data_IF_396897699612
#
_entry.id   IF_396897699612
#
_cell.length_a   1.000
_cell.length_b   1.000
_cell.length_c   1.000
_cell.angle_alpha   90.00
_cell.angle_beta   90.00
_cell.angle_gamma   90.00
#
_symmetry.space_group_name_H-M   'P 1'
#
loop_
_entity.id
_entity.type
_entity.pdbx_description
1 polymer ?
#
# COMPACT_ATOMS: atom_id res chain seq x y z
N UNK A 1 -11.76 24.10 -28.29
CA UNK A 1 -10.30 24.06 -28.40
C UNK A 1 -10.72 23.25 -26.72
N UNK A 2 -10.21 21.95 -26.27
CA UNK A 2 -10.27 21.08 -25.23
C UNK A 2 -9.14 21.67 -24.67
N UNK A 3 -9.02 21.60 -23.32
CA UNK A 3 -7.87 22.17 -22.66
C UNK A 3 -6.54 21.63 -22.77
N UNK A 4 -5.41 21.39 -22.09
CA UNK A 4 -4.75 20.36 -21.97
C UNK A 4 -4.80 20.28 -20.52
N UNK A 5 -5.94 19.85 -20.28
CA UNK A 5 -6.40 19.42 -18.65
C UNK A 5 -5.31 18.05 -18.15
N UNK A 6 -4.49 17.97 -17.08
CA UNK A 6 -3.54 17.30 -17.25
C UNK A 6 -4.21 15.80 -17.02
N UNK A 7 -3.26 15.03 -17.78
CA UNK A 7 -3.42 13.82 -17.89
C UNK A 7 -4.23 13.60 -16.48
N UNK A 8 -5.04 12.56 -16.73
CA UNK A 8 -5.62 11.97 -15.48
C UNK A 8 -3.94 11.02 -14.70
N UNK A 9 -3.65 10.10 -15.34
CA UNK A 9 -2.15 9.60 -14.77
C UNK A 9 -1.44 10.75 -13.65
N UNK A 10 -1.30 11.74 -14.25
CA UNK A 10 -0.45 12.87 -13.61
C UNK A 10 -1.36 13.53 -12.15
N UNK A 11 -3.19 13.18 -12.05
CA UNK A 11 -3.94 13.45 -11.21
C UNK A 11 -3.81 12.41 -10.33
N UNK A 12 -3.75 10.94 -10.57
CA UNK A 12 -3.93 9.43 -10.27
C UNK A 12 -2.32 9.43 -9.10
N UNK A 13 -1.13 9.87 -9.26
CA UNK A 13 0.48 9.80 -9.18
C UNK A 13 0.73 11.09 -8.19
N UNK A 14 -0.04 12.22 -8.52
CA UNK A 14 -0.15 13.43 -7.65
C UNK A 14 -0.64 13.06 -6.20
N UNK A 15 -1.90 12.78 -6.39
CA UNK A 15 -2.55 12.49 -5.12
C UNK A 15 -2.07 10.90 -4.63
N UNK A 16 -1.80 9.96 -4.98
CA UNK A 16 -0.32 9.10 -4.29
C UNK A 16 0.47 9.79 -3.05
N UNK A 17 1.25 10.88 -3.84
CA UNK A 17 2.63 10.81 -3.67
C UNK A 17 2.07 12.29 -2.32
N UNK A 18 1.14 12.95 -2.63
CA UNK A 18 0.95 13.68 -1.55
C UNK A 18 0.09 12.80 -0.33
N UNK A 19 -0.24 11.77 -0.56
CA UNK A 19 -0.64 10.71 1.03
C UNK A 19 0.78 10.30 1.10
N UNK A 20 1.23 9.37 0.41
CA UNK A 20 2.61 8.47 0.67
C UNK A 20 3.77 9.98 1.49
N UNK A 21 3.62 10.95 0.75
CA UNK A 21 4.69 12.16 1.96
C UNK A 21 4.09 12.50 3.17
N UNK A 22 2.57 12.89 3.22
CA UNK A 22 1.88 12.95 4.46
C UNK A 22 2.20 11.94 5.34
N UNK A 23 2.23 10.47 4.93
CA UNK A 23 2.72 9.00 5.82
C UNK A 23 3.98 9.15 6.23
N UNK A 24 4.93 9.40 5.54
CA UNK A 24 6.40 9.68 5.88
C UNK A 24 6.59 10.65 7.01
N UNK A 25 5.94 11.67 6.66
CA UNK A 25 6.01 12.86 7.81
C UNK A 25 5.52 12.47 8.86
N UNK A 26 3.78 11.78 8.86
CA UNK A 26 3.77 11.33 10.40
C UNK A 26 4.67 10.04 11.07
N UNK A 27 5.19 9.83 9.91
CA UNK A 27 6.14 8.00 10.93
C UNK A 27 7.66 8.39 10.71
N UNK A 28 8.06 9.71 10.62
CA UNK A 28 9.59 10.10 10.50
C UNK A 28 9.93 10.55 12.37
N UNK A 29 8.95 11.23 13.19
CA UNK A 29 9.33 11.01 14.50
C UNK A 29 9.04 10.06 15.47
N UNK A 30 8.39 8.50 14.75
CA UNK A 30 8.74 7.35 15.48
C UNK A 30 9.90 6.86 15.15
N UNK A 31 10.77 7.05 13.91
CA UNK A 31 12.13 6.85 13.77
C UNK A 31 12.91 7.37 14.46
N UNK A 32 13.01 8.49 15.08
CA UNK A 32 13.80 9.29 15.90
C UNK A 32 13.05 8.66 17.40
N UNK A 33 11.74 8.31 17.93
CA UNK A 33 11.80 8.02 19.45
C UNK A 33 12.78 6.45 18.98
N UNK A 34 12.60 5.43 18.23
CA UNK A 34 13.11 4.70 18.37
C UNK A 34 14.66 4.46 18.17
N UNK A 35 15.19 5.15 17.43
CA UNK A 35 16.42 5.28 17.59
C UNK A 35 17.09 5.63 18.69
N UNK A 36 17.05 6.60 19.40
CA UNK A 36 16.79 6.73 20.50
C UNK A 36 16.72 5.42 21.90
N UNK A 37 15.68 4.74 21.53
CA UNK A 37 14.92 3.25 22.23
C UNK A 37 15.88 2.81 21.70
N UNK A 38 16.48 2.09 21.38
CA UNK A 38 17.22 1.62 20.38
C UNK A 38 19.13 1.39 20.96
N UNK A 39 19.31 2.54 20.91
CA UNK A 39 20.18 3.00 20.75
C UNK A 39 21.03 2.63 22.68
N UNK A 40 20.10 2.31 23.85
CA UNK A 40 20.50 2.01 24.95
C UNK A 40 19.96 -0.05 25.30
N UNK A 41 19.70 -0.09 23.84
CA UNK A 41 19.31 -1.92 23.74
C UNK A 41 20.39 -2.81 24.21
N UNK A 42 20.26 -3.67 24.96
CA UNK A 42 21.16 -5.08 25.27
C UNK A 42 19.86 -5.82 25.26
N UNK A 43 20.72 -6.88 24.16
CA UNK A 43 21.63 -7.43 23.42
C UNK A 43 21.55 -5.67 21.97
N UNK A 44 22.89 -5.41 21.77
CA UNK A 44 22.93 -4.34 20.35
C UNK A 44 21.56 -4.94 19.02
N UNK A 45 20.58 -4.00 18.82
CA UNK A 45 19.86 -4.19 18.02
C UNK A 45 20.73 -3.43 16.57
N UNK A 46 20.77 -4.18 14.77
CA UNK A 46 21.03 -3.55 14.04
C UNK A 46 19.86 -2.60 13.56
N UNK A 47 20.91 -1.77 13.63
CA UNK A 47 19.84 -0.41 12.66
C UNK A 47 18.93 -0.71 11.43
N UNK A 48 19.73 -1.77 10.31
CA UNK A 48 19.26 -2.66 9.24
C UNK A 48 17.44 -2.89 9.80
N UNK A 49 17.05 -3.52 10.55
CA UNK A 49 15.95 -3.85 11.03
C UNK A 49 14.80 -3.00 11.58
N UNK A 50 14.67 -1.74 12.16
CA UNK A 50 13.58 -0.52 11.98
C UNK A 50 14.01 0.19 10.35
N UNK A 51 14.84 0.37 10.25
CA UNK A 51 14.95 0.77 8.62
C UNK A 51 14.29 -0.01 7.46
N UNK A 52 14.72 -1.13 7.83
CA UNK A 52 13.53 -2.55 6.74
C UNK A 52 12.10 -2.15 7.08
N UNK A 53 11.97 -2.12 8.32
CA UNK A 53 10.18 -2.57 8.57
C UNK A 53 9.56 -1.15 8.50
N UNK A 54 10.03 -0.13 8.31
CA UNK A 54 9.38 1.17 8.36
C UNK A 54 9.76 1.76 6.52
N UNK A 55 10.95 1.14 5.81
CA UNK A 55 10.54 0.86 4.59
C UNK A 55 9.37 -0.18 3.85
N UNK A 56 9.59 -1.24 4.62
CA UNK A 56 7.64 -2.32 4.12
C UNK A 56 7.16 -1.61 4.53
N UNK A 57 6.60 -0.39 5.68
CA UNK A 57 6.03 0.05 6.04
C UNK A 57 5.03 1.04 5.15
N UNK A 58 5.98 1.96 4.97
CA UNK A 58 5.79 2.49 3.29
C UNK A 58 5.04 2.11 2.44
N UNK A 59 5.78 1.36 1.82
CA UNK A 59 5.40 0.04 0.63
C UNK A 59 3.96 -0.54 0.49
N UNK A 60 3.96 -1.05 2.16
CA UNK A 60 2.62 -1.57 2.24
C UNK A 60 1.28 -0.72 2.35
N UNK A 61 1.55 0.23 3.10
CA UNK A 61 0.67 1.56 2.79
C UNK A 61 0.35 2.38 1.93
N UNK A 62 1.39 2.40 0.77
CA UNK A 62 1.15 3.27 -0.68
C UNK A 62 0.20 1.79 -1.53
N UNK A 63 0.25 0.93 -1.42
CA UNK A 63 -0.22 -0.53 -1.62
C UNK A 63 -1.43 -0.82 -1.19
N UNK A 64 -1.67 -0.75 -0.41
CA UNK A 64 -3.20 0.17 0.25
C UNK A 64 -3.98 1.03 -0.03
N UNK A 65 -3.12 2.58 -0.11
CA UNK A 65 -3.85 3.50 -0.13
C UNK A 65 -3.90 3.78 -1.68
N UNK A 66 -3.05 3.23 -2.79
CA UNK A 66 -3.46 3.48 -4.37
C UNK A 66 -4.72 2.75 -4.60
N UNK A 67 -4.98 1.27 -4.04
CA UNK A 67 -6.59 0.45 -3.90
C UNK A 67 -7.48 1.52 -3.50
N UNK A 68 -7.50 1.77 -2.03
CA UNK A 68 -8.49 2.74 -1.79
C UNK A 68 -8.63 4.09 -2.27
N UNK A 69 -7.56 4.95 -2.91
CA UNK A 69 -8.09 5.79 -3.91
C UNK A 69 -8.81 5.22 -5.09
N UNK A 70 -8.26 4.21 -5.66
CA UNK A 70 -9.32 3.47 -6.72
C UNK A 70 -11.00 3.45 -6.51
N UNK A 71 -11.16 2.84 -5.37
CA UNK A 71 -12.31 3.00 -4.27
C UNK A 71 -13.17 3.81 -4.50
N UNK A 72 -12.12 5.24 -3.60
CA UNK A 72 -12.77 6.18 -3.99
C UNK A 72 -13.63 7.05 -5.00
N UNK A 73 -12.59 6.43 -5.81
CA UNK A 73 -12.90 6.78 -6.98
C UNK A 73 -14.09 6.55 -7.68
N UNK A 74 -14.58 5.36 -7.39
CA UNK A 74 -15.81 5.16 -8.16
C UNK A 74 -17.21 5.51 -7.43
N UNK A 75 -16.54 5.69 -6.48
CA UNK A 75 -18.42 6.25 -5.14
C UNK A 75 -18.22 7.66 -4.89
N UNK A 76 -19.60 8.17 -5.15
CA UNK A 76 -20.10 9.38 -4.72
C UNK A 76 -19.70 9.82 -3.23
N UNK A 77 -19.88 8.83 -2.57
CA UNK A 77 -20.14 9.06 -0.91
C UNK A 77 -19.07 8.30 -0.17
N UNK A 78 -18.69 9.20 0.69
CA UNK A 78 -17.38 9.21 1.24
C UNK A 78 -17.46 8.08 2.49
N UNK A 79 -18.61 7.80 2.49
CA UNK A 79 -19.09 7.05 3.95
C UNK A 79 -18.91 5.46 3.21
N UNK A 80 -19.56 5.44 1.88
CA UNK A 80 -19.70 4.34 1.41
C UNK A 80 -18.17 3.62 0.73
N UNK A 81 -17.27 4.66 0.02
CA UNK A 81 -15.96 4.14 -0.32
C UNK A 81 -15.28 3.98 1.27
N UNK A 82 -15.14 4.83 2.38
CA UNK A 82 -14.49 4.03 3.68
C UNK A 82 -14.94 2.89 3.96
N UNK A 83 -16.06 2.61 4.06
CA UNK A 83 -16.41 0.78 4.06
C UNK A 83 -16.00 0.14 3.33
N UNK A 84 -16.22 0.68 2.09
CA UNK A 84 -15.58 -0.81 0.87
C UNK A 84 -13.89 -0.58 1.23
N UNK A 85 -13.03 0.08 1.29
CA UNK A 85 -12.05 0.42 1.58
C UNK A 85 -11.27 -0.21 3.01
N UNK A 86 -11.71 -0.04 4.14
CA UNK A 86 -12.01 -1.07 5.16
C UNK A 86 -12.28 -2.63 5.00
N UNK A 87 -13.17 -2.84 3.98
CA UNK A 87 -13.45 -4.35 3.68
C UNK A 87 -12.42 -4.62 2.50
N UNK A 88 -11.75 -4.18 2.13
CA UNK A 88 -10.74 -4.54 0.96
C UNK A 88 -9.61 -4.90 2.22
N UNK A 89 -9.14 -3.72 2.72
CA UNK A 89 -7.79 -3.99 4.12
C UNK A 89 -8.17 -4.98 4.47
N UNK A 90 -9.56 -5.64 5.79
CA UNK A 90 -9.56 -6.41 6.10
C UNK A 90 -9.18 -7.95 4.70
N UNK A 91 -9.92 -8.18 3.67
CA UNK A 91 -9.43 -9.21 3.15
C UNK A 91 -7.99 -9.70 2.68
N UNK A 92 -7.69 -8.33 2.69
CA UNK A 92 -5.58 -8.26 2.82
C UNK A 92 -5.30 -8.89 3.69
N UNK A 93 -5.60 -8.53 4.84
CA UNK A 93 -5.11 -9.10 5.62
C UNK A 93 -5.54 -10.53 5.84
N UNK A 94 -6.51 -10.93 6.10
CA UNK A 94 -6.86 -12.45 5.72
C UNK A 94 -6.60 -13.48 4.66
N UNK A 95 -5.75 -12.75 3.61
CA UNK A 95 -5.38 -13.40 2.25
C UNK A 95 -4.27 -15.00 2.83
N UNK A 96 -3.29 -14.56 3.48
CA UNK A 96 -2.38 -15.62 4.15
C UNK A 96 -3.32 -16.35 5.06
N UNK A 97 -4.25 -16.29 5.80
CA UNK A 97 -4.66 -17.42 6.56
C UNK A 97 -6.13 -18.11 5.67
N UNK A 98 -6.42 -17.51 4.76
CA UNK A 98 -7.34 -17.88 3.57
C UNK A 98 -6.38 -19.00 2.47
N UNK A 99 -5.30 -18.36 2.08
CA UNK A 99 -4.70 -19.42 1.43
C UNK A 99 -3.81 -20.94 2.27
N UNK A 100 -3.43 -20.41 3.37
CA UNK A 100 -3.02 -21.98 4.27
C UNK A 100 -4.28 -22.31 4.42
N UNK A 101 -6.02 -21.86 4.90
CA UNK A 101 -6.79 -23.08 4.85
C UNK A 101 -7.05 -23.30 3.28
N UNK A 102 -6.99 -23.21 2.10
CA UNK A 102 -7.13 -23.85 0.76
C UNK A 102 -6.12 -25.35 1.00
N UNK A 103 -5.08 -24.68 0.93
CA UNK A 103 -3.35 -25.33 0.81
C UNK A 103 -3.37 -25.53 -0.39
N UNK A 104 -2.45 -26.70 -1.02
CA UNK A 104 -2.29 -26.75 -2.36
C UNK A 104 -1.46 -25.50 -2.89
N UNK A 105 -1.71 -26.02 -4.51
CA UNK A 105 -1.33 -25.34 -5.34
C UNK A 105 -1.47 -23.70 -5.96
N UNK A 106 -2.70 -23.86 -5.37
CA UNK A 106 -3.82 -22.67 -5.04
C UNK A 106 -3.56 -21.73 -3.69
N UNK A 107 -3.41 -22.50 -2.66
CA UNK A 107 -2.68 -21.58 -1.86
C UNK A 107 -1.72 -21.27 -1.94
N UNK A 108 -0.62 -21.74 -2.12
CA UNK A 108 0.63 -20.97 -2.30
C UNK A 108 0.28 -20.09 -3.21
N UNK A 109 0.08 -20.15 -4.49
CA UNK A 109 -0.31 -18.88 -5.33
C UNK A 109 -0.90 -17.47 -4.35
N UNK A 110 -2.34 -18.15 -3.93
CA UNK A 110 -2.30 -17.10 -2.73
C UNK A 110 -2.11 -15.91 -2.06
N UNK A 111 -0.93 -17.19 -1.11
CA UNK A 111 -0.08 -16.78 0.03
C UNK A 111 1.22 -15.82 -0.88
N UNK A 112 1.07 -15.31 -2.03
CA UNK A 112 2.13 -14.87 -2.81
C UNK A 112 1.43 -13.37 -2.81
N UNK A 113 0.02 -13.67 -3.09
CA UNK A 113 -0.32 -11.84 -3.20
C UNK A 113 -0.82 -11.60 -1.46
N UNK A 114 -0.47 -12.21 -0.64
CA UNK A 114 -0.49 -11.43 0.86
C UNK A 114 0.85 -10.65 0.84
N UNK A 115 0.01 -9.18 1.27
CA UNK A 115 1.09 -7.72 1.22
C UNK A 115 1.60 -8.16 2.51
N UNK A 116 0.99 -8.62 3.60
CA UNK A 116 0.73 -9.02 4.95
C UNK A 116 2.25 -9.90 5.66
N UNK A 117 2.27 -10.76 4.43
CA UNK A 117 3.20 -11.89 4.70
C UNK A 117 4.67 -11.43 4.49
N UNK A 118 4.42 -10.74 3.18
CA UNK A 118 5.86 -9.93 2.64
C UNK A 118 6.65 -8.70 3.92
N UNK A 119 5.40 -8.28 4.13
CA UNK A 119 5.96 -6.99 5.53
C UNK A 119 6.03 -7.48 6.83
N UNK A 120 6.00 -9.05 7.01
CA UNK A 120 6.45 -9.76 8.02
C UNK A 120 7.78 -10.03 7.83
N UNK A 121 8.99 -10.21 6.43
CA UNK A 121 9.60 -10.55 6.29
C UNK A 121 10.83 -9.42 6.43
N UNK A 122 10.21 -7.96 6.17
CA UNK A 122 10.74 -6.67 6.10
C UNK A 122 11.10 -6.46 7.53
N UNK A 123 9.75 -6.29 8.54
CA UNK A 123 9.41 -6.21 9.93
C UNK A 123 11.16 -7.68 10.94
N UNK A 124 11.38 -8.37 9.98
CA UNK A 124 12.51 -9.47 10.43
C UNK A 124 14.01 -8.65 10.20
N UNK A 125 14.03 -8.16 9.15
CA UNK A 125 15.19 -7.07 8.80
C UNK A 125 15.43 -7.93 7.66
N UNK A 126 14.76 -9.58 6.87
CA UNK A 126 15.09 -10.07 5.52
C UNK A 126 14.77 -8.84 4.50
N UNK A 127 16.00 -8.76 3.59
CA UNK A 127 15.60 -7.83 2.12
C UNK A 127 14.86 -9.31 1.18
N UNK A 128 13.55 -8.57 1.30
CA UNK A 128 12.71 -9.78 -0.17
C UNK A 128 12.57 -9.01 -1.51
N UNK A 129 12.40 -9.04 -2.52
CA UNK A 129 12.91 -8.64 -3.72
C UNK A 129 11.44 -8.76 -4.25
N UNK A 130 10.81 -9.81 -4.00
CA UNK A 130 9.69 -10.70 -4.42
C UNK A 130 8.41 -9.53 -3.83
N UNK A 131 8.47 -9.45 -2.59
CA UNK A 131 7.97 -8.60 -2.00
C UNK A 131 8.02 -6.59 -2.95
N UNK A 132 9.06 -6.58 -2.85
CA UNK A 132 9.07 -4.97 -3.59
C UNK A 132 8.21 -4.73 -4.76
N UNK A 133 8.52 -6.10 -5.99
CA UNK A 133 7.74 -6.19 -7.41
C UNK A 133 6.16 -6.47 -6.44
N UNK A 134 5.60 -7.08 -5.39
CA UNK A 134 4.50 -7.44 -5.14
C UNK A 134 3.79 -6.09 -4.78
N UNK A 135 4.91 -5.11 -3.86
CA UNK A 135 4.33 -3.48 -3.91
C UNK A 135 4.04 -3.03 -4.69
N UNK A 136 5.30 -2.84 -5.31
CA UNK A 136 4.94 -2.36 -6.98
C UNK A 136 3.86 -2.30 -7.85
N UNK A 137 3.77 -3.32 -7.65
CA UNK A 137 2.45 -4.18 -8.73
C UNK A 137 0.85 -3.42 -8.00
N UNK A 138 0.92 -3.53 -6.47
CA UNK A 138 -0.33 -3.28 -6.36
C UNK A 138 -0.32 -2.01 -6.36
N UNK A 139 0.68 -0.99 -5.92
CA UNK A 139 0.49 0.23 -6.48
C UNK A 139 0.32 0.72 -7.72
N UNK A 140 1.19 0.20 -9.02
CA UNK A 140 0.74 0.74 -10.03
C UNK A 140 -0.55 0.31 -10.24
N UNK A 141 -1.51 -0.77 -10.23
CA UNK A 141 -2.31 -1.47 -10.03
C UNK A 141 -3.70 -0.47 -9.58
N UNK A 142 -3.42 -0.10 -8.40
CA UNK A 142 -4.31 1.39 -7.69
C UNK A 142 -3.75 2.33 -8.65
N UNK A 143 -2.98 3.04 -8.93
CA UNK A 143 -3.15 4.25 -9.63
C UNK A 143 -3.69 4.24 -11.52
N UNK A 144 -3.20 2.86 -12.13
CA UNK A 144 -4.14 2.51 -13.20
C UNK A 144 -5.41 2.57 -13.04
N UNK A 145 -6.14 1.74 -12.40
CA UNK A 145 -7.30 1.73 -12.05
C UNK A 145 -7.84 2.81 -11.38
N UNK A 146 -7.41 3.46 -11.28
CA UNK A 146 -7.79 5.73 -10.60
C UNK A 146 -7.89 6.20 -12.05
N UNK A 147 -6.77 5.91 -11.84
CA UNK A 147 -6.62 6.84 -13.96
C UNK A 147 -8.09 6.15 -14.09
N UNK A 148 -8.32 5.31 -15.25
CA UNK A 148 -9.22 5.11 -15.82
C UNK A 148 -10.35 4.96 -15.47
N UNK A 149 -10.52 5.05 -13.98
CA UNK A 149 -11.85 5.53 -13.53
C UNK A 149 -12.96 6.59 -13.76
N UNK A 150 -11.35 7.66 -13.81
CA UNK A 150 -11.52 9.13 -13.36
C UNK A 150 -11.98 9.28 -15.46
N UNK A 151 -11.00 8.59 -16.11
CA UNK A 151 -11.43 8.72 -17.94
C UNK A 151 -12.87 8.34 -17.65
N UNK A 152 -13.43 6.97 -17.45
CA UNK A 152 -14.68 6.58 -17.94
C UNK A 152 -15.74 7.60 -17.14
N UNK A 153 -15.42 8.50 -15.96
CA UNK A 153 -16.02 8.94 -15.35
C UNK A 153 -16.41 10.42 -16.34
N UNK A 154 -15.71 10.87 -17.00
CA UNK A 154 -15.64 11.77 -18.34
C UNK A 154 -16.56 11.44 -19.09
N UNK A 155 -16.56 10.60 -19.63
CA UNK A 155 -17.15 10.51 -20.90
C UNK A 155 -18.92 9.66 -20.48
N UNK A 156 -19.05 9.65 -19.26
CA UNK A 156 -20.81 9.45 -18.88
C UNK A 156 -20.91 11.17 -18.82
N UNK A 157 -20.60 12.30 -18.91
CA UNK A 157 -20.97 13.44 -18.41
C UNK A 157 -20.83 14.23 -19.91
N UNK A 158 -20.74 13.49 -20.95
CA UNK A 158 -20.42 14.14 -22.34
C UNK A 158 -21.37 13.80 -22.85
#
# INVERSE_FOLDING_TARGET
MKPPCLTNWAVAVGKLLGVVTFLITMVAPLLIFEAIALSGSNPPMSPAIPLLGHFGLILLAAAILSLGMFISSLTDSTILSAVLTFGLVLLLLFVDLIAKSIGGPVGEALGHLSLLKHYNTFIQGIFDTSAIILFASYIFLGIFLTAQSIDALRFQRQ
#
